data_IF_192978977580
#
_entry.id   IF_192978977580
#
_cell.length_a   1.000
_cell.length_b   1.000
_cell.length_c   1.000
_cell.angle_alpha   90.00
_cell.angle_beta   90.00
_cell.angle_gamma   90.00
#
_symmetry.space_group_name_H-M   'P 1'
#
loop_
_entity.id
_entity.type
_entity.pdbx_description
1 polymer ?
#
# COMPACT_ATOMS: atom_id res chain seq x y z
N UNK A 1 -68.10 -59.84 40.80
CA UNK A 1 -67.34 -59.68 42.46
C UNK A 1 -65.98 -58.57 42.33
N UNK A 2 -66.61 -57.81 43.57
CA UNK A 2 -65.35 -56.61 43.57
C UNK A 2 -64.40 -56.87 43.78
N UNK A 3 -63.03 -56.18 43.85
CA UNK A 3 -61.71 -55.90 44.62
C UNK A 3 -60.92 -54.79 44.42
N UNK A 4 -60.92 -54.15 45.51
CA UNK A 4 -60.13 -53.77 46.40
C UNK A 4 -59.35 -52.71 44.93
N UNK A 5 -59.09 -51.01 45.39
CA UNK A 5 -58.18 -49.76 45.57
C UNK A 5 -56.88 -50.70 45.69
N UNK A 6 -55.65 -49.35 45.02
CA UNK A 6 -54.35 -49.41 45.93
C UNK A 6 -54.08 -47.94 44.89
N UNK A 7 -54.10 -46.86 46.02
CA UNK A 7 -53.55 -45.72 45.58
C UNK A 7 -52.12 -45.94 45.62
N UNK A 8 -51.65 -46.12 44.64
CA UNK A 8 -49.69 -45.64 44.62
C UNK A 8 -49.74 -43.88 44.11
N UNK A 9 -49.37 -43.81 45.36
CA UNK A 9 -49.08 -41.71 45.35
C UNK A 9 -46.61 -42.26 44.57
N UNK A 10 -47.05 -42.18 43.65
CA UNK A 10 -45.64 -41.77 42.71
C UNK A 10 -45.31 -40.44 43.18
N UNK A 11 -44.75 -39.73 43.84
CA UNK A 11 -43.97 -38.70 44.17
C UNK A 11 -42.77 -38.90 43.67
N UNK A 12 -42.23 -38.53 42.11
CA UNK A 12 -40.99 -37.69 41.43
C UNK A 12 -40.54 -36.94 40.71
N UNK A 13 -40.00 -35.91 41.32
CA UNK A 13 -38.77 -35.44 41.04
C UNK A 13 -38.59 -35.17 39.73
N UNK A 14 -38.89 -33.72 39.73
CA UNK A 14 -38.62 -33.20 38.44
C UNK A 14 -37.51 -33.23 37.69
N UNK A 15 -37.12 -33.68 36.47
CA UNK A 15 -35.95 -33.55 35.59
C UNK A 15 -35.87 -32.03 35.16
N UNK A 16 -35.18 -31.18 34.89
CA UNK A 16 -35.10 -30.03 34.51
C UNK A 16 -34.06 -30.35 33.45
N UNK A 17 -34.94 -31.00 32.76
CA UNK A 17 -33.20 -31.34 31.36
C UNK A 17 -32.97 -29.62 31.02
N UNK A 18 -32.18 -29.10 31.91
CA UNK A 18 -31.46 -27.75 31.14
C UNK A 18 -30.47 -28.07 29.85
N UNK A 19 -31.01 -27.89 28.79
CA UNK A 19 -30.65 -27.82 27.37
C UNK A 19 -29.77 -27.07 27.12
N UNK A 20 -28.71 -27.15 27.72
CA UNK A 20 -27.84 -26.09 27.40
C UNK A 20 -27.07 -26.19 25.91
N UNK A 21 -28.14 -25.44 24.71
CA UNK A 21 -27.78 -25.12 23.53
C UNK A 21 -26.48 -24.71 23.84
N UNK A 22 -25.13 -25.14 23.47
CA UNK A 22 -24.20 -24.81 23.27
C UNK A 22 -24.12 -24.39 22.04
N UNK A 23 -24.05 -22.88 22.16
CA UNK A 23 -23.81 -22.38 20.69
C UNK A 23 -21.80 -22.50 20.31
N UNK A 24 -21.98 -23.50 19.59
CA UNK A 24 -21.50 -23.33 18.23
C UNK A 24 -21.79 -22.93 17.04
N UNK A 25 -21.69 -21.43 17.00
CA UNK A 25 -21.62 -21.42 15.94
C UNK A 25 -20.60 -21.48 14.86
N UNK A 26 -21.30 -21.96 13.84
CA UNK A 26 -20.04 -22.19 12.35
C UNK A 26 -19.01 -21.67 12.42
N UNK A 27 -18.21 -21.94 13.07
CA UNK A 27 -16.81 -21.55 12.71
C UNK A 27 -16.59 -22.14 11.28
N UNK A 28 -17.29 -21.21 10.03
CA UNK A 28 -16.96 -21.82 8.85
C UNK A 28 -15.32 -21.77 8.73
N UNK A 29 -15.03 -22.58 9.15
CA UNK A 29 -13.68 -22.99 8.43
C UNK A 29 -13.57 -22.78 6.98
N UNK A 30 -12.60 -21.71 7.21
CA UNK A 30 -12.60 -20.80 5.97
C UNK A 30 -11.49 -22.00 5.19
N UNK A 31 -12.21 -22.64 4.24
CA UNK A 31 -11.15 -23.33 3.57
C UNK A 31 -10.26 -22.71 2.40
N UNK A 32 -9.09 -23.23 3.05
CA UNK A 32 -7.80 -22.46 2.75
C UNK A 32 -7.54 -22.27 1.14
N UNK A 33 -8.23 -20.57 1.18
CA UNK A 33 -7.95 -20.33 -0.08
C UNK A 33 -6.62 -20.28 -1.00
N UNK A 34 -6.79 -20.42 -2.19
CA UNK A 34 -5.30 -20.42 -2.81
C UNK A 34 -5.49 -19.08 -3.78
N UNK A 35 -4.04 -18.20 -3.97
CA UNK A 35 -4.38 -17.12 -4.52
C UNK A 35 -2.60 -17.50 -5.34
N UNK A 36 -2.42 -16.88 -6.58
CA UNK A 36 -0.74 -16.68 -7.16
C UNK A 36 -0.40 -16.03 -6.28
N UNK A 37 0.83 -16.13 -6.05
CA UNK A 37 1.83 -15.23 -5.32
C UNK A 37 3.45 -15.21 -5.41
N UNK A 38 3.16 -14.07 -5.91
CA UNK A 38 4.14 -13.41 -6.48
C UNK A 38 4.79 -11.69 -6.08
N UNK A 39 5.64 -11.41 -5.91
CA UNK A 39 6.38 -9.78 -6.29
C UNK A 39 6.32 -9.38 -4.64
N UNK A 40 6.90 -8.09 -4.83
CA UNK A 40 7.60 -7.52 -3.77
C UNK A 40 6.69 -7.01 -2.60
N UNK A 41 5.42 -7.06 -2.95
CA UNK A 41 3.91 -6.75 -2.08
C UNK A 41 3.90 -7.31 -1.37
N UNK A 42 3.74 -8.75 -1.69
CA UNK A 42 3.31 -10.18 -1.26
C UNK A 42 4.62 -10.67 0.23
N UNK A 43 5.23 -9.99 -0.09
CA UNK A 43 6.28 -10.18 1.50
C UNK A 43 6.15 -9.30 2.71
N UNK A 44 5.01 -8.40 1.91
CA UNK A 44 4.23 -7.74 3.16
C UNK A 44 2.98 -8.54 3.79
N UNK A 45 2.37 -9.28 3.22
CA UNK A 45 1.44 -10.21 4.14
C UNK A 45 2.27 -11.74 4.40
N UNK A 46 3.15 -12.06 3.49
CA UNK A 46 3.44 -13.55 4.02
C UNK A 46 4.96 -13.03 4.46
N UNK A 47 5.09 -13.17 5.47
CA UNK A 47 6.31 -12.71 6.21
C UNK A 47 7.37 -13.75 6.52
N UNK A 48 6.65 -15.04 5.78
CA UNK A 48 7.70 -16.22 6.60
C UNK A 48 8.56 -16.46 5.54
N UNK A 49 8.04 -16.56 4.25
CA UNK A 49 8.86 -16.35 2.64
C UNK A 49 9.01 -15.51 2.11
N UNK A 50 10.32 -15.27 1.84
CA UNK A 50 10.49 -14.37 0.16
C UNK A 50 9.56 -14.77 -0.69
N UNK A 51 8.99 -13.54 -1.39
CA UNK A 51 8.17 -13.78 -2.35
C UNK A 51 9.06 -13.85 -3.90
N UNK A 52 8.88 -14.80 -4.34
CA UNK A 52 9.30 -14.99 -5.94
C UNK A 52 8.96 -13.78 -7.00
N UNK A 53 9.92 -13.12 -7.83
CA UNK A 53 9.25 -11.98 -8.83
C UNK A 53 8.47 -12.74 -9.70
N UNK A 54 7.15 -11.92 -10.13
CA UNK A 54 6.42 -12.17 -11.11
C UNK A 54 6.65 -12.37 -12.43
N UNK A 55 6.50 -13.53 -13.00
CA UNK A 55 7.17 -13.84 -14.06
C UNK A 55 6.09 -14.64 -14.64
N UNK A 56 5.73 -14.40 -15.69
CA UNK A 56 4.28 -15.36 -16.60
C UNK A 56 4.80 -16.39 -17.31
N UNK A 57 4.55 -17.46 -17.13
CA UNK A 57 2.98 -17.60 -16.76
C UNK A 57 3.45 -17.87 -15.02
N UNK A 58 2.24 -17.62 -14.18
CA UNK A 58 2.56 -17.81 -12.92
C UNK A 58 1.90 -18.95 -12.42
N UNK A 59 3.03 -19.37 -11.84
CA UNK A 59 2.91 -20.76 -10.91
C UNK A 59 2.97 -21.05 -9.93
N UNK A 60 3.37 -20.06 -8.72
CA UNK A 60 3.92 -19.97 -7.72
C UNK A 60 2.56 -19.24 -7.18
N UNK A 61 2.19 -20.58 -6.16
CA UNK A 61 0.61 -20.45 -5.10
C UNK A 61 0.76 -20.67 -3.80
N UNK A 62 -0.28 -19.70 -3.04
CA UNK A 62 0.03 -20.12 -1.45
C UNK A 62 -1.80 -20.06 -1.07
N UNK A 63 -1.70 -20.59 -0.06
CA UNK A 63 -2.79 -20.93 0.17
C UNK A 63 -2.81 -19.91 1.65
N UNK A 64 -4.19 -18.85 1.75
CA UNK A 64 -4.51 -17.87 2.21
C UNK A 64 -4.33 -17.67 3.88
N UNK A 65 -3.38 -17.20 4.68
CA UNK A 65 -3.85 -16.89 6.24
C UNK A 65 -5.46 -16.95 6.66
N UNK A 66 -5.62 -17.24 7.45
CA UNK A 66 -7.15 -16.48 8.17
C UNK A 66 -7.00 -15.26 8.24
N UNK A 67 -8.35 -14.66 7.69
CA UNK A 67 -8.49 -13.16 7.87
C UNK A 67 -8.07 -12.65 6.53
N UNK A 68 -7.17 -13.64 5.47
CA UNK A 68 -7.02 -12.84 3.82
C UNK A 68 -7.77 -13.45 3.46
N UNK A 69 -9.32 -13.39 2.90
CA UNK A 69 -9.74 -14.40 2.40
C UNK A 69 -10.13 -14.27 0.82
N UNK A 70 -9.52 -12.96 0.34
CA UNK A 70 -9.12 -12.49 -1.11
C UNK A 70 -7.99 -12.81 -1.88
N UNK A 71 -8.43 -12.77 -3.12
CA UNK A 71 -6.84 -12.60 -4.09
C UNK A 71 -7.27 -11.40 -4.62
N UNK A 72 -5.72 -10.47 -4.89
CA UNK A 72 -5.79 -9.19 -5.39
C UNK A 72 -4.40 -9.28 -6.16
N UNK A 73 -4.22 -8.25 -7.31
CA UNK A 73 -3.18 -7.69 -7.99
C UNK A 73 -2.40 -6.29 -7.92
N UNK A 74 -1.44 -5.96 -7.69
CA UNK A 74 -1.23 -5.21 -7.59
C UNK A 74 0.31 -4.62 -8.40
N UNK A 75 0.10 -3.08 -9.10
CA UNK A 75 1.09 -2.71 -9.70
C UNK A 75 1.71 -1.69 -8.68
N UNK A 76 2.97 -1.55 -8.78
CA UNK A 76 3.63 -0.29 -8.54
C UNK A 76 4.28 0.52 -9.55
N UNK A 77 4.53 1.80 -9.64
CA UNK A 77 5.55 2.72 -10.55
C UNK A 77 5.69 3.73 -9.69
N UNK A 78 6.80 3.89 -10.13
CA UNK A 78 7.95 3.42 -10.74
C UNK A 78 9.14 2.39 -9.93
N UNK A 79 9.64 1.43 -10.59
CA UNK A 79 9.76 0.68 -11.99
C UNK A 79 8.16 0.13 -11.77
N UNK A 80 7.78 0.29 -12.97
CA UNK A 80 6.69 -0.65 -12.87
C UNK A 80 6.76 -2.43 -12.24
N UNK A 81 5.93 -2.77 -11.65
CA UNK A 81 6.70 -4.16 -11.31
C UNK A 81 4.87 -4.68 -10.66
N UNK A 82 4.51 -5.63 -11.12
CA UNK A 82 3.34 -6.41 -10.55
C UNK A 82 3.27 -7.14 -9.07
N UNK A 83 2.46 -7.39 -7.72
CA UNK A 83 2.85 -8.20 -7.46
C UNK A 83 1.34 -9.09 -7.30
N UNK A 84 1.05 -10.30 -6.91
CA UNK A 84 -0.16 -10.96 -6.58
C UNK A 84 0.24 -11.53 -5.22
N UNK A 85 -1.19 -11.37 -4.59
CA UNK A 85 -1.17 -12.14 -3.35
C UNK A 85 -2.54 -12.13 -2.69
N UNK A 86 -2.88 -12.63 -1.22
CA UNK A 86 -4.12 -12.99 -0.65
C UNK A 86 -4.15 -11.88 0.38
N UNK A 87 -5.39 -11.45 0.55
CA UNK A 87 -5.89 -9.82 0.94
C UNK A 87 -7.19 -9.68 1.60
N UNK A 88 -7.09 -8.59 2.77
CA UNK A 88 -8.45 -8.69 3.21
C UNK A 88 -9.05 -7.24 2.29
N UNK A 89 -10.07 -7.19 2.38
CA UNK A 89 -11.12 -6.61 1.59
C UNK A 89 -11.33 -5.06 2.99
N UNK A 90 -11.19 -4.15 2.61
CA UNK A 90 -11.54 -3.32 3.17
C UNK A 90 -12.84 -2.06 2.99
N UNK A 91 -13.96 -2.60 2.81
CA UNK A 91 -14.83 -1.76 2.29
C UNK A 91 -14.86 -0.84 1.66
N UNK A 92 -14.40 0.56 2.57
CA UNK A 92 -14.83 1.67 2.20
C UNK A 92 -13.59 2.15 1.15
N UNK A 93 -13.02 1.48 0.39
CA UNK A 93 -11.56 2.09 -0.53
C UNK A 93 -12.19 1.18 -1.81
N UNK A 94 -13.41 0.13 -2.55
CA UNK A 94 -13.29 -0.17 -3.49
C UNK A 94 -14.03 0.80 -4.45
N UNK A 95 -13.94 0.77 -5.73
CA UNK A 95 -14.44 1.32 -6.99
C UNK A 95 -14.67 0.07 -8.11
N UNK A 96 -15.34 0.22 -9.15
CA UNK A 96 -15.51 -0.80 -9.84
C UNK A 96 -14.68 -1.82 -10.62
N UNK A 97 -13.23 -1.47 -10.69
CA UNK A 97 -12.04 -1.91 -11.07
C UNK A 97 -10.77 -2.14 -10.25
N UNK A 98 -10.66 -1.23 -9.65
CA UNK A 98 -9.75 -0.78 -9.09
C UNK A 98 -9.74 -0.40 -7.10
N UNK A 99 -9.29 -0.88 -6.16
CA UNK A 99 -9.08 -0.43 -4.85
C UNK A 99 -8.11 0.06 -4.45
N UNK A 100 -7.86 1.18 -3.43
CA UNK A 100 -6.80 1.59 -2.73
C UNK A 100 -5.66 2.04 -3.23
N UNK A 101 -6.13 3.21 -4.14
CA UNK A 101 -4.90 3.73 -5.07
C UNK A 101 -4.16 4.92 -4.43
N UNK A 102 -2.85 4.56 -5.06
CA UNK A 102 -1.85 6.24 -4.46
C UNK A 102 -1.38 6.87 -6.30
N UNK A 103 -0.62 7.36 -5.89
CA UNK A 103 0.35 7.72 -6.99
C UNK A 103 1.05 7.25 -7.57
N UNK A 104 1.50 5.92 -7.11
CA UNK A 104 2.70 5.27 -7.41
C UNK A 104 2.54 3.34 -7.23
N UNK A 105 1.02 3.46 -6.77
CA UNK A 105 0.75 2.30 -7.01
C UNK A 105 -0.69 2.35 -6.86
N UNK A 106 -1.32 1.10 -7.22
CA UNK A 106 -2.75 0.92 -7.54
C UNK A 106 -3.30 -0.73 -6.84
N UNK A 107 -4.45 -1.06 -6.91
CA UNK A 107 -4.53 -2.48 -6.52
C UNK A 107 -6.14 -2.51 -7.53
N UNK A 108 -5.97 -3.89 -8.15
CA UNK A 108 -7.43 -4.27 -8.79
C UNK A 108 -8.45 -4.69 -7.77
N UNK A 109 -9.85 -4.66 -7.70
CA UNK A 109 -10.79 -5.02 -6.66
C UNK A 109 -10.49 -6.67 -6.26
N UNK A 110 -10.11 -6.73 -5.26
CA UNK A 110 -10.32 -8.03 -4.75
C UNK A 110 -11.00 -9.18 -5.08
N UNK A 111 -10.92 -10.51 -5.93
CA UNK A 111 -11.54 -11.11 -6.02
C UNK A 111 -11.33 -12.54 -5.15
N UNK A 112 -12.84 -13.37 -5.35
CA UNK A 112 -13.17 -14.19 -4.49
C UNK A 112 -13.60 -15.35 -5.50
N UNK A 113 -12.23 -16.50 -4.94
CA UNK A 113 -12.45 -17.88 -5.70
C UNK A 113 -11.03 -18.17 -5.38
N UNK A 114 -10.70 -19.18 -5.69
CA UNK A 114 -9.08 -20.05 -5.75
C UNK A 114 -8.88 -19.90 -7.23
N UNK A 115 -7.26 -19.21 -7.40
CA UNK A 115 -6.82 -18.14 -8.37
C UNK A 115 -7.07 -17.43 -9.36
N UNK A 116 -8.54 -16.46 -8.91
CA UNK A 116 -9.01 -16.28 -9.67
C UNK A 116 -8.17 -14.68 -9.19
N UNK A 117 -7.01 -14.72 -9.15
CA UNK A 117 -6.19 -13.57 -9.54
C UNK A 117 -5.03 -14.21 -10.57
N UNK A 118 -5.12 -14.83 -11.79
CA UNK A 118 -4.50 -15.38 -12.56
C UNK A 118 -4.19 -14.36 -13.56
N UNK A 119 -4.02 -14.66 -15.18
CA UNK A 119 -3.27 -13.63 -16.11
C UNK A 119 -5.34 -13.18 -16.33
N UNK A 120 -5.06 -11.76 -16.23
CA UNK A 120 -6.18 -11.28 -16.83
C UNK A 120 -5.98 -9.84 -17.01
N UNK A 121 -5.20 -9.78 -18.60
CA UNK A 121 -4.44 -8.84 -19.34
C UNK A 121 -5.75 -7.30 -19.74
N UNK A 122 -6.37 -7.38 -19.93
CA UNK A 122 -7.98 -6.45 -20.09
C UNK A 122 -7.87 -6.01 -18.38
N UNK A 123 -8.46 -6.57 -17.42
CA UNK A 123 -8.73 -5.64 -16.37
C UNK A 123 -7.45 -5.52 -15.85
N UNK A 124 -6.69 -5.69 -16.00
CA UNK A 124 -4.93 -5.45 -15.17
C UNK A 124 -4.84 -4.03 -16.09
N UNK A 125 -4.62 -3.91 -17.69
CA UNK A 125 -4.20 -3.24 -18.15
C UNK A 125 -5.37 -1.94 -17.66
N UNK A 126 -6.52 -2.41 -17.79
CA UNK A 126 -7.73 -0.81 -17.56
C UNK A 126 -7.46 -0.85 -15.65
N UNK A 127 -7.17 -1.39 -14.91
CA UNK A 127 -6.77 -0.81 -13.61
C UNK A 127 -5.73 -0.12 -13.74
N UNK A 128 -4.45 -0.41 -14.18
CA UNK A 128 -3.28 -0.04 -13.87
C UNK A 128 -3.15 0.83 -15.30
N UNK A 129 -3.86 1.08 -16.44
CA UNK A 129 -2.81 2.52 -17.33
C UNK A 129 -2.90 3.71 -17.35
N UNK A 130 -3.41 3.85 -15.92
CA UNK A 130 -3.56 5.47 -14.99
C UNK A 130 -2.02 5.92 -14.64
N UNK A 131 -1.45 4.66 -13.96
CA UNK A 131 0.15 4.93 -13.31
C UNK A 131 0.91 5.26 -13.84
N UNK A 132 1.38 5.06 -15.35
CA UNK A 132 2.42 6.12 -15.76
C UNK A 132 1.93 7.63 -15.49
N UNK A 133 0.41 7.74 -16.18
CA UNK A 133 0.21 9.23 -16.16
C UNK A 133 0.47 10.10 -14.75
N UNK A 134 -0.01 9.20 -13.75
CA UNK A 134 -0.21 9.53 -12.22
C UNK A 134 1.49 10.23 -11.84
N UNK A 135 1.82 9.35 -12.05
CA UNK A 135 3.52 9.37 -12.08
C UNK A 135 4.52 10.68 -12.89
N UNK A 136 3.85 11.03 -13.84
CA UNK A 136 4.44 11.88 -14.65
C UNK A 136 3.93 13.43 -13.94
N UNK A 137 2.38 13.38 -14.09
CA UNK A 137 2.24 14.75 -13.27
C UNK A 137 2.61 15.01 -12.28
N UNK A 138 2.98 14.00 -11.08
CA UNK A 138 3.87 14.39 -10.04
C UNK A 138 5.36 14.20 -9.91
N UNK A 139 5.79 14.09 -11.00
CA UNK A 139 7.30 14.44 -11.35
C UNK A 139 7.17 15.85 -11.99
N UNK A 140 6.13 16.13 -12.31
CA UNK A 140 6.35 17.52 -13.36
C UNK A 140 5.33 18.69 -12.29
N UNK A 141 4.75 18.20 -11.47
CA UNK A 141 4.27 19.12 -10.35
C UNK A 141 5.83 19.36 -9.35
N UNK A 142 6.47 18.59 -9.12
CA UNK A 142 7.79 18.65 -8.36
C UNK A 142 8.49 19.58 -9.09
N UNK A 143 9.01 18.96 -10.23
CA UNK A 143 9.98 19.65 -11.37
C UNK A 143 9.22 21.60 -10.91
N UNK A 144 7.92 21.89 -11.21
CA UNK A 144 7.66 23.46 -11.15
C UNK A 144 7.81 23.95 -10.49
N UNK A 145 7.41 22.94 -9.02
CA UNK A 145 7.63 23.64 -7.70
C UNK A 145 9.58 24.12 -7.79
N UNK A 146 10.29 22.88 -8.04
CA UNK A 146 11.61 23.29 -7.57
C UNK A 146 12.04 24.54 -8.57
N UNK A 147 11.57 24.81 -9.39
CA UNK A 147 11.77 25.63 -10.59
C UNK A 147 11.27 27.00 -9.48
N UNK A 148 10.15 26.90 -9.61
CA UNK A 148 9.09 28.31 -8.49
C UNK A 148 10.51 28.47 -7.53
N UNK A 149 11.11 27.52 -6.50
CA UNK A 149 11.64 27.71 -5.42
C UNK A 149 13.36 28.22 -5.87
N UNK A 150 13.54 28.06 -7.30
CA UNK A 150 14.74 28.54 -7.54
C UNK A 150 14.34 29.92 -8.64
N UNK A 151 13.92 30.37 -8.56
CA UNK A 151 13.29 31.41 -9.42
C UNK A 151 13.39 32.38 -8.40
N UNK A 152 12.34 32.44 -6.57
CA UNK A 152 12.01 33.15 -5.76
C UNK A 152 13.73 33.48 -5.45
N UNK A 153 14.70 32.77 -5.77
CA UNK A 153 16.06 33.70 -4.73
C UNK A 153 16.43 34.86 -5.89
N UNK A 154 15.61 36.02 -5.35
CA UNK A 154 16.08 36.99 -5.66
C UNK A 154 17.27 37.23 -4.66
N UNK A 155 18.54 37.00 -4.78
CA UNK A 155 19.17 37.59 -4.20
C UNK A 155 19.13 38.86 -4.10
N UNK A 156 19.11 39.45 -3.24
CA UNK A 156 18.81 41.05 -2.01
C UNK A 156 20.59 41.10 -2.42
N UNK A 157 21.46 41.16 -3.11
CA UNK A 157 22.49 41.77 -3.29
C UNK A 157 22.06 43.54 -3.60
N UNK A 158 21.65 44.15 -2.01
CA UNK A 158 21.47 45.08 -1.64
C UNK A 158 23.15 46.16 -2.34
N UNK A 159 22.89 46.78 -3.39
CA UNK A 159 23.25 47.81 -3.79
C UNK A 159 22.87 48.76 -3.07
N UNK A 160 23.36 49.37 -2.14
CA UNK A 160 23.22 50.73 -1.61
C UNK A 160 23.92 50.87 0.03
N UNK A 161 25.19 51.41 -0.51
CA UNK A 161 25.93 52.25 0.58
C UNK A 161 25.55 52.37 1.79
N UNK A 162 26.77 51.92 2.58
CA UNK A 162 27.48 53.16 3.86
C UNK A 162 28.39 52.08 4.77
N UNK A 163 29.49 52.54 4.24
CA UNK A 163 30.37 51.95 4.94
C UNK A 163 31.63 53.54 4.53
N UNK A 164 31.83 54.16 6.01
CA UNK A 164 32.74 55.34 6.50
C UNK A 164 33.89 54.79 6.22
N UNK A 165 34.77 55.44 5.16
CA UNK A 165 36.04 55.48 5.45
C UNK A 165 36.81 56.78 6.17
N UNK A 166 37.23 56.23 7.48
CA UNK A 166 37.97 57.34 7.96
C UNK A 166 39.28 56.79 8.06
N UNK A 167 40.42 57.03 6.96
CA UNK A 167 41.74 56.47 7.22
C UNK A 167 42.57 57.65 6.82
N UNK A 168 42.84 58.47 7.40
CA UNK A 168 43.44 60.25 6.90
C UNK A 168 44.81 60.00 6.39
N UNK A 169 45.00 60.77 5.30
CA UNK A 169 46.10 60.81 4.16
C UNK A 169 47.42 60.70 4.69
N UNK A 170 48.55 60.53 4.01
CA UNK A 170 49.87 60.75 3.90
C UNK A 170 50.96 59.43 3.63
N UNK A 171 51.75 59.56 2.63
CA UNK A 171 52.27 60.57 1.49
C UNK A 171 52.74 59.99 0.32
N UNK A 172 52.94 61.04 -0.72
CA UNK A 172 53.71 60.45 -2.46
C UNK A 172 54.74 60.25 -1.86
N UNK A 173 55.88 59.23 -3.28
CA UNK A 173 56.81 59.26 -3.67
C UNK A 173 56.60 58.36 -4.83
N UNK A 174 57.57 59.46 -5.82
CA UNK A 174 57.73 59.10 -7.61
C UNK A 174 57.95 57.72 -7.90
N UNK A 175 57.64 57.16 -9.27
CA UNK A 175 58.06 56.91 -10.68
C UNK A 175 59.63 56.33 -10.97
N UNK A 176 60.32 55.67 -11.82
CA UNK A 176 59.81 55.31 -12.78
C UNK A 176 59.63 53.91 -13.26
N UNK A 177 59.12 53.31 -13.98
CA UNK A 177 59.29 52.27 -15.45
C UNK A 177 60.40 51.86 -15.73
N UNK A 178 60.52 50.54 -15.61
CA UNK A 178 61.55 50.02 -16.99
C UNK A 178 60.94 49.05 -17.45
N UNK A 179 61.16 49.41 -18.95
CA UNK A 179 60.73 48.17 -19.72
C UNK A 179 61.59 46.68 -20.42
N UNK A 180 61.16 45.25 -20.10
CA UNK A 180 61.21 44.59 -21.81
C UNK A 180 60.99 43.78 -21.61
N UNK A 181 60.14 43.40 -22.98
CA UNK A 181 60.15 42.02 -23.33
C UNK A 181 61.15 40.70 -23.64
N UNK A 182 61.23 39.71 -23.37
CA UNK A 182 61.30 38.82 -24.41
C UNK A 182 60.74 37.39 -23.37
#
# INVERSE_FOLDING_TARGET
>A
MAVSETKFRFRRIVLSVAVFISLCGPAIAEVGRRCYWCGPMAEQVHRSQRAPSCSRPFTEVTDCDPGFPYCAVVATSPPYTESRYCVKLYQDECYSLYCNSTRTWRMTCPCRGDLCNGVNTEREAEAFGILPRLVAKTHNARIKRALISKSSFISMNNNRKNQIDNTTAQETKSIPNDNNAI
#
